data_IF_608872278438
#
_entry.id   IF_608872278438
#
_cell.length_a   1.000
_cell.length_b   1.000
_cell.length_c   1.000
_cell.angle_alpha   90.00
_cell.angle_beta   90.00
_cell.angle_gamma   90.00
#
_symmetry.space_group_name_H-M   'P 1'
#
loop_
_entity.id
_entity.type
_entity.pdbx_description
1 polymer ?
#
# COMPACT_ATOMS: atom_id res chain seq x y z
N UNK A 1 -7.15 8.93 -30.37
CA UNK A 1 -7.60 8.39 -29.15
C UNK A 1 -7.13 8.75 -27.72
N UNK A 2 -7.62 8.99 -27.36
CA UNK A 2 -7.25 9.50 -26.02
C UNK A 2 -8.39 8.54 -24.68
N UNK A 3 -8.01 7.44 -24.54
CA UNK A 3 -8.26 6.33 -23.54
C UNK A 3 -7.89 5.95 -22.61
N UNK A 4 -6.12 6.42 -22.77
CA UNK A 4 -5.73 5.55 -21.90
C UNK A 4 -4.93 6.16 -20.63
N UNK A 5 -5.27 7.84 -20.37
CA UNK A 5 -4.97 8.72 -19.31
C UNK A 5 -5.51 8.41 -18.10
N UNK A 6 -7.36 8.41 -18.35
CA UNK A 6 -8.73 8.36 -17.48
C UNK A 6 -8.62 6.98 -16.88
N UNK A 7 -8.05 5.28 -17.64
CA UNK A 7 -8.19 4.20 -17.21
C UNK A 7 -6.79 4.18 -16.14
N UNK A 8 -6.02 4.52 -16.02
CA UNK A 8 -4.91 4.68 -15.19
C UNK A 8 -4.76 5.24 -14.02
N UNK A 9 -5.46 6.45 -13.84
CA UNK A 9 -6.07 6.97 -12.62
C UNK A 9 -7.17 6.67 -12.17
N UNK A 10 -8.20 5.64 -12.84
CA UNK A 10 -9.33 5.49 -12.64
C UNK A 10 -8.89 4.18 -11.54
N UNK A 11 -8.13 3.23 -12.06
CA UNK A 11 -7.40 1.97 -11.48
C UNK A 11 -6.79 2.08 -10.21
N UNK A 12 -5.68 3.58 -10.23
CA UNK A 12 -5.39 3.57 -8.85
C UNK A 12 -6.18 4.16 -7.58
N UNK A 13 -6.95 4.88 -8.24
CA UNK A 13 -8.13 5.32 -7.30
C UNK A 13 -9.20 4.17 -6.59
N UNK A 14 -9.38 3.71 -7.65
CA UNK A 14 -10.28 1.79 -7.04
C UNK A 14 -9.38 1.04 -6.55
N UNK A 15 -8.26 0.75 -6.50
CA UNK A 15 -7.17 0.04 -5.94
C UNK A 15 -7.08 0.62 -4.52
N UNK A 16 -7.04 1.55 -3.98
CA UNK A 16 -6.62 2.37 -2.77
C UNK A 16 -8.04 2.27 -2.28
N UNK A 17 -9.26 2.05 -2.52
CA UNK A 17 -10.18 2.06 -1.80
C UNK A 17 -10.39 0.58 -1.57
N UNK A 18 -10.32 -0.41 -2.46
CA UNK A 18 -10.18 -2.09 -2.23
C UNK A 18 -9.09 -1.81 -0.95
N UNK A 19 -8.20 -1.58 -0.76
CA UNK A 19 -6.94 -1.51 -0.17
C UNK A 19 -7.58 -1.16 1.22
N UNK A 20 -8.02 0.17 1.12
CA UNK A 20 -8.89 0.78 2.42
C UNK A 20 -9.58 -0.06 3.06
N UNK A 21 -10.69 -0.51 2.53
CA UNK A 21 -11.84 -1.77 2.81
C UNK A 21 -11.44 -2.43 3.39
N UNK A 22 -10.47 -3.74 2.44
CA UNK A 22 -9.65 -4.41 2.99
C UNK A 22 -9.08 -4.60 4.17
N UNK A 23 -8.41 -3.64 4.73
CA UNK A 23 -7.74 -3.01 5.58
C UNK A 23 -8.93 -2.93 7.14
N UNK A 24 -9.72 -2.08 6.66
CA UNK A 24 -11.09 -2.02 7.83
C UNK A 24 -11.59 -3.14 8.11
N UNK A 25 -11.54 -4.22 6.97
CA UNK A 25 -12.41 -5.09 7.26
C UNK A 25 -11.88 -6.31 8.23
N UNK A 26 -10.09 -6.24 8.05
CA UNK A 26 -9.20 -7.13 9.03
C UNK A 26 -9.39 -6.63 10.24
N UNK A 27 -9.09 -5.31 10.54
CA UNK A 27 -9.38 -4.43 11.45
C UNK A 27 -10.09 -4.59 12.50
N UNK A 28 -11.72 -5.02 11.99
CA UNK A 28 -12.76 -5.39 12.50
C UNK A 28 -12.84 -6.74 12.90
N UNK A 29 -12.44 -7.30 11.98
CA UNK A 29 -11.85 -8.94 11.97
C UNK A 29 -11.06 -9.11 13.46
N UNK A 30 -10.55 -8.47 13.67
CA UNK A 30 -9.76 -8.21 15.25
C UNK A 30 -8.07 -8.59 14.57
N UNK A 31 -7.48 -8.87 13.18
CA UNK A 31 -6.51 -8.69 13.02
C UNK A 31 -5.78 -7.70 13.37
N UNK A 32 -4.29 -8.29 13.96
CA UNK A 32 -3.11 -6.84 14.19
C UNK A 32 -2.98 -6.42 12.37
N UNK A 33 -1.81 -5.36 13.05
CA UNK A 33 -1.21 -4.37 11.90
C UNK A 33 -0.22 -5.47 11.25
N UNK A 34 0.47 -6.00 12.29
CA UNK A 34 1.63 -7.16 11.48
C UNK A 34 0.74 -8.01 10.65
N UNK A 35 -0.42 -8.39 11.12
CA UNK A 35 -0.80 -9.70 10.42
C UNK A 35 -0.86 -9.44 8.87
N UNK A 36 -1.79 -7.94 8.74
CA UNK A 36 -2.27 -7.05 8.19
C UNK A 36 -1.07 -6.78 6.65
N UNK A 37 -0.19 -6.57 7.36
CA UNK A 37 1.50 -5.89 6.51
C UNK A 37 1.60 -7.04 6.42
N UNK A 38 1.96 -8.19 6.85
CA UNK A 38 2.47 -9.92 6.59
C UNK A 38 1.06 -10.25 4.56
N UNK A 39 -0.14 -9.94 5.09
CA UNK A 39 -0.89 -10.47 3.92
C UNK A 39 -0.54 -9.39 2.44
N UNK A 40 -0.35 -7.85 3.25
CA UNK A 40 0.02 -6.98 2.16
C UNK A 40 2.14 -7.39 1.57
N UNK A 41 2.79 -8.54 1.90
CA UNK A 41 3.63 -8.61 1.68
C UNK A 41 4.91 -7.69 1.82
N UNK A 42 4.35 -6.36 3.20
CA UNK A 42 5.17 -5.56 3.20
C UNK A 42 6.14 -5.64 4.45
N UNK A 43 7.49 -5.89 4.11
CA UNK A 43 8.66 -6.15 5.51
C UNK A 43 8.28 -5.53 6.50
N UNK A 44 8.52 -5.81 7.48
CA UNK A 44 8.85 -5.80 8.21
C UNK A 44 9.37 -4.18 9.25
N UNK A 45 9.05 -3.43 9.68
CA UNK A 45 9.69 -1.74 10.16
C UNK A 45 11.11 -2.44 10.53
N UNK A 46 12.36 -1.68 9.56
CA UNK A 46 13.06 -1.84 10.41
C UNK A 46 13.55 -1.25 11.85
N UNK A 47 12.71 -1.45 12.76
CA UNK A 47 13.49 -0.99 13.59
C UNK A 47 14.65 -1.83 14.82
N UNK A 48 15.50 -1.66 15.61
CA UNK A 48 16.65 -2.29 16.29
C UNK A 48 15.70 -3.51 17.00
N UNK A 49 14.61 -2.92 17.71
CA UNK A 49 14.14 -3.81 18.80
C UNK A 49 12.90 -4.09 18.21
N UNK A 50 12.62 -5.36 18.15
CA UNK A 50 11.28 -6.05 17.60
C UNK A 50 10.24 -5.99 18.24
N UNK A 51 10.76 -5.96 19.91
CA UNK A 51 9.67 -6.47 20.76
C UNK A 51 9.11 -4.78 21.33
N UNK A 52 9.60 -3.64 21.28
CA UNK A 52 9.07 -2.66 20.85
C UNK A 52 8.18 -1.80 19.68
N UNK A 53 7.99 -2.76 18.40
CA UNK A 53 7.27 -2.53 17.51
C UNK A 53 5.59 -2.17 17.63
N UNK A 54 5.29 -1.27 17.42
CA UNK A 54 3.79 -0.61 17.63
C UNK A 54 2.84 -0.64 16.25
N UNK A 55 1.69 -0.52 17.03
CA UNK A 55 0.82 -0.90 15.56
C UNK A 55 0.98 0.62 14.93
N UNK A 56 1.61 1.60 15.33
CA UNK A 56 1.65 3.10 14.21
C UNK A 56 3.33 2.21 13.44
N UNK A 57 4.35 1.34 14.21
CA UNK A 57 4.96 1.25 13.06
C UNK A 57 4.98 0.67 11.94
N UNK A 58 4.59 -0.41 12.27
CA UNK A 58 3.20 -1.22 11.54
C UNK A 58 2.51 -0.32 9.92
N UNK A 59 1.55 0.66 10.72
CA UNK A 59 0.78 1.65 9.72
C UNK A 59 1.28 1.92 8.99
N UNK A 60 3.05 2.97 9.48
CA UNK A 60 3.96 3.59 8.75
C UNK A 60 4.55 2.89 7.83
N UNK A 61 4.80 1.86 8.02
CA UNK A 61 5.69 0.58 7.23
C UNK A 61 4.74 0.18 5.69
N UNK A 62 3.68 -0.08 5.72
CA UNK A 62 2.51 -0.17 5.02
C UNK A 62 2.62 1.65 3.81
N UNK A 63 2.17 2.48 5.00
CA UNK A 63 2.30 3.60 3.83
C UNK A 63 3.40 3.87 3.06
N UNK A 64 4.17 3.64 3.70
CA UNK A 64 5.63 3.54 2.87
C UNK A 64 6.32 2.24 1.61
N UNK A 65 5.06 1.23 1.86
CA UNK A 65 5.46 0.14 1.04
C UNK A 65 4.52 0.74 -0.52
N UNK A 66 3.19 0.99 -0.01
CA UNK A 66 2.50 1.42 -0.92
C UNK A 66 2.68 3.01 -1.66
N UNK A 67 3.42 3.58 -1.07
CA UNK A 67 3.70 5.12 -1.88
C UNK A 67 5.15 4.21 -2.51
N UNK A 68 6.37 3.65 -2.00
CA UNK A 68 7.22 2.96 -3.01
C UNK A 68 6.68 2.66 -4.26
N UNK A 69 5.32 1.53 -4.32
CA UNK A 69 4.99 1.39 -5.21
C UNK A 69 4.21 1.90 -6.09
N UNK A 70 3.20 2.79 -5.80
CA UNK A 70 3.02 4.36 -6.44
C UNK A 70 3.80 4.64 -7.03
N UNK A 71 5.04 5.54 -6.55
CA UNK A 71 5.91 5.83 -7.57
C UNK A 71 6.52 4.97 -8.29
N UNK A 72 6.69 3.71 -8.17
CA UNK A 72 7.49 3.11 -9.44
C UNK A 72 6.50 2.57 -10.61
N UNK A 73 5.06 2.97 -10.43
CA UNK A 73 4.17 2.72 -11.08
C UNK A 73 4.09 3.71 -12.14
N UNK A 74 4.46 5.15 -11.40
CA UNK A 74 4.76 6.26 -12.04
C UNK A 74 5.66 6.53 -12.87
N UNK A 75 7.02 5.79 -12.20
CA UNK A 75 7.97 5.99 -13.44
C UNK A 75 7.88 5.39 -14.53
N UNK A 76 7.31 3.87 -14.48
CA UNK A 76 6.90 3.26 -15.73
C UNK A 76 5.77 3.81 -16.83
N UNK A 77 4.85 4.64 -15.70
CA UNK A 77 4.02 5.44 -17.08
C UNK A 77 4.35 6.40 -17.58
N UNK A 78 5.47 7.13 -17.17
CA UNK A 78 6.21 8.11 -17.62
C UNK A 78 7.39 7.70 -18.64
N UNK A 79 7.83 6.69 -18.47
CA UNK A 79 8.85 5.84 -19.63
C UNK A 79 8.01 5.38 -20.78
N UNK A 80 7.01 4.77 -20.70
CA UNK A 80 6.03 4.47 -21.76
C UNK A 80 5.67 5.37 -22.49
N UNK A 81 5.68 7.33 -22.00
CA UNK A 81 4.79 8.24 -23.04
C UNK A 81 5.91 9.01 -23.37
N UNK A 82 7.48 8.50 -23.09
CA UNK A 82 8.27 9.24 -23.68
C UNK A 82 9.21 8.63 -25.05
#
# INVERSE_FOLDING_TARGET
MAVDSADAVLDGDQTDERLARAVIEALQAGRSWAHIATHLRVPPPAIRDRLGMTDRDWQEAIVAHENACAARLDDLSWSRRS
#
